data_IF_796527603205
#
_entry.id   IF_796527603205
#
_cell.length_a   1.000
_cell.length_b   1.000
_cell.length_c   1.000
_cell.angle_alpha   90.00
_cell.angle_beta   90.00
_cell.angle_gamma   90.00
#
_symmetry.space_group_name_H-M   'P 1'
#
loop_
_entity.id
_entity.type
_entity.pdbx_description
1 polymer ?
#
# COMPACT_ATOMS: atom_id res chain seq x y z
N UNK A 1 -8.83 24.35 1.93
CA UNK A 1 -8.34 22.31 1.83
C UNK A 1 -8.68 21.83 1.02
N UNK A 2 -7.24 21.13 0.39
CA UNK A 2 -7.27 20.70 -0.79
C UNK A 2 -7.50 19.51 -1.39
N UNK A 3 -8.75 19.43 -2.36
CA UNK A 3 -9.86 18.17 -2.27
C UNK A 3 -8.96 17.31 -3.09
N UNK A 4 -8.64 15.76 -2.40
CA UNK A 4 -7.95 14.95 -3.45
C UNK A 4 -8.86 14.31 -4.15
N UNK A 5 -7.88 13.71 -5.25
CA UNK A 5 -9.18 12.48 -6.36
C UNK A 5 -9.12 11.60 -5.24
N UNK A 6 -10.27 10.56 -5.32
CA UNK A 6 -10.38 9.21 -4.74
C UNK A 6 -9.27 8.65 -5.00
N UNK A 7 -8.52 8.62 -6.36
CA UNK A 7 -7.39 7.93 -6.69
C UNK A 7 -5.90 8.19 -6.11
N UNK A 8 -5.94 8.97 -5.93
CA UNK A 8 -5.08 9.96 -5.10
C UNK A 8 -4.89 9.77 -3.57
N UNK A 9 -5.88 10.14 -3.10
CA UNK A 9 -6.36 10.20 -1.16
C UNK A 9 -5.55 9.13 -0.99
N UNK A 10 -5.08 9.30 0.78
CA UNK A 10 -3.96 8.57 1.61
C UNK A 10 -5.58 7.94 1.89
N UNK A 11 -4.81 6.23 2.18
CA UNK A 11 -5.72 5.25 2.73
C UNK A 11 -6.47 5.48 4.19
N UNK A 12 -5.43 6.68 4.78
CA UNK A 12 -5.87 6.67 6.17
C UNK A 12 -7.41 7.29 6.50
N UNK A 13 -7.11 8.61 4.97
CA UNK A 13 -7.99 9.02 5.42
C UNK A 13 -9.56 8.64 4.36
N UNK A 14 -9.05 7.51 3.66
CA UNK A 14 -10.31 7.11 2.93
C UNK A 14 -10.83 6.40 3.65
N UNK A 15 -10.12 5.34 4.27
CA UNK A 15 -10.56 4.03 5.42
C UNK A 15 -10.76 4.53 6.61
N UNK A 16 -10.32 5.38 6.99
CA UNK A 16 -9.75 5.89 8.61
C UNK A 16 -10.36 5.26 9.70
N UNK A 17 -8.56 4.55 9.68
CA UNK A 17 -8.20 3.04 10.28
C UNK A 17 -8.39 3.70 12.34
N UNK A 18 -8.04 4.70 12.21
CA UNK A 18 -8.22 5.23 13.90
C UNK A 18 -9.53 5.39 13.98
N UNK A 19 -10.42 5.56 13.21
CA UNK A 19 -11.71 6.24 13.61
C UNK A 19 -12.27 4.81 13.34
N UNK A 20 -12.14 3.85 12.34
CA UNK A 20 -13.19 2.44 12.70
C UNK A 20 -11.94 1.25 13.27
N UNK A 21 -12.78 0.09 13.62
CA UNK A 21 -11.73 -0.97 14.11
C UNK A 21 -11.83 -1.59 13.14
N UNK A 22 -10.78 -2.19 12.40
CA UNK A 22 -10.70 -3.55 11.17
C UNK A 22 -10.02 -4.50 12.38
N UNK A 23 -10.23 -5.19 12.44
CA UNK A 23 -10.08 -6.37 12.78
C UNK A 23 -8.82 -7.22 12.20
N UNK A 24 -8.73 -6.79 10.83
CA UNK A 24 -7.93 -7.28 10.01
C UNK A 24 -6.85 -6.25 8.96
N UNK A 25 -5.61 -5.98 8.96
CA UNK A 25 -5.46 -5.62 7.83
C UNK A 25 -4.51 -6.40 6.79
N UNK A 26 -5.06 -6.15 5.07
CA UNK A 26 -4.50 -6.92 4.53
C UNK A 26 -3.49 -5.60 3.36
N UNK A 27 -2.53 -6.33 3.10
CA UNK A 27 -1.45 -5.24 2.50
C UNK A 27 -1.36 -5.94 0.68
N UNK A 28 -1.63 -4.93 0.15
CA UNK A 28 -1.12 -5.88 -2.09
C UNK A 28 0.44 -6.56 -1.76
N UNK A 29 1.18 -5.95 -0.94
CA UNK A 29 2.81 -6.82 -1.21
C UNK A 29 2.86 -7.82 -0.70
N UNK A 30 2.20 -8.29 0.46
CA UNK A 30 1.79 -9.74 1.25
C UNK A 30 0.60 -10.00 1.25
N UNK A 31 -0.60 -9.78 -0.24
CA UNK A 31 -1.95 -10.31 -0.15
C UNK A 31 -1.82 -11.67 0.12
N UNK A 32 -0.94 -12.96 -0.62
CA UNK A 32 -1.25 -13.94 -1.13
C UNK A 32 -1.12 -14.79 0.30
N UNK A 33 -0.39 -14.23 1.14
CA UNK A 33 -0.15 -14.61 2.75
C UNK A 33 -1.24 -14.19 3.43
N UNK A 34 -1.75 -12.85 3.21
CA UNK A 34 -2.41 -12.68 4.44
C UNK A 34 -3.80 -12.93 3.74
N UNK A 35 -4.42 -13.01 2.58
CA UNK A 35 -5.67 -13.66 2.44
C UNK A 35 -5.65 -15.29 3.40
N UNK A 36 -4.12 -16.17 3.21
CA UNK A 36 -4.59 -17.24 3.80
C UNK A 36 -5.28 -17.00 4.87
N UNK A 37 -4.39 -16.33 6.09
CA UNK A 37 -4.78 -15.91 7.44
C UNK A 37 -6.01 -15.52 7.63
N UNK A 38 -6.38 -14.43 6.87
CA UNK A 38 -7.81 -14.37 6.47
C UNK A 38 -9.42 -15.06 6.22
N UNK A 39 -8.84 -16.37 5.41
CA UNK A 39 -9.52 -17.55 5.45
C UNK A 39 -9.91 -18.16 5.99
N UNK A 40 -8.46 -18.29 7.51
CA UNK A 40 -8.50 -19.48 8.00
C UNK A 40 -9.48 -18.57 9.40
N UNK A 41 -9.14 -17.20 9.70
CA UNK A 41 -9.93 -16.55 10.77
C UNK A 41 -11.53 -16.63 9.87
N UNK A 42 -11.84 -16.30 9.19
CA UNK A 42 -13.35 -16.39 8.78
C UNK A 42 -13.91 -17.26 8.79
N UNK A 43 -12.81 -18.97 8.48
CA UNK A 43 -13.29 -20.66 8.85
C UNK A 43 -13.80 -20.79 6.96
N UNK A 44 -13.42 -19.96 6.25
CA UNK A 44 -13.51 -20.36 4.66
C UNK A 44 -12.24 -21.15 4.31
N UNK A 45 -12.84 -22.18 3.44
CA UNK A 45 -11.83 -22.92 2.50
C UNK A 45 -11.86 -22.50 1.12
N UNK A 46 -10.66 -21.10 0.80
CA UNK A 46 -11.08 -20.97 -0.61
C UNK A 46 -9.43 -20.39 -0.91
N UNK A 47 -9.20 -20.17 -1.82
CA UNK A 47 -7.88 -19.48 -2.50
C UNK A 47 -8.06 -18.25 -2.94
N UNK A 48 -7.07 -17.56 -3.16
CA UNK A 48 -7.58 -16.19 -3.95
C UNK A 48 -6.78 -16.62 -5.11
N UNK A 49 -7.44 -15.86 -6.34
CA UNK A 49 -6.68 -15.50 -7.34
C UNK A 49 -6.19 -13.97 -7.71
N UNK A 50 -5.10 -14.00 -7.99
CA UNK A 50 -4.71 -12.85 -8.20
C UNK A 50 -4.61 -12.42 -9.66
N UNK A 51 -5.67 -11.89 -10.06
CA UNK A 51 -5.69 -11.84 -11.19
C UNK A 51 -5.45 -10.25 -11.91
N UNK A 52 -4.98 -9.52 -11.38
CA UNK A 52 -4.46 -8.51 -11.31
C UNK A 52 -3.04 -8.25 -11.08
N UNK A 53 -2.60 -9.24 -10.58
CA UNK A 53 -0.99 -8.97 -10.38
C UNK A 53 -0.41 -9.00 -11.82
N UNK A 54 0.34 -8.12 -11.63
CA UNK A 54 0.96 -7.75 -13.06
C UNK A 54 2.19 -9.03 -13.03
N UNK A 55 2.44 -9.76 -13.80
CA UNK A 55 3.28 -11.27 -13.96
C UNK A 55 4.58 -10.59 -13.12
N UNK A 56 5.14 -10.68 -12.06
CA UNK A 56 6.26 -10.96 -12.07
C UNK A 56 7.57 -9.72 -11.64
N UNK A 57 6.58 -8.81 -12.15
CA UNK A 57 7.82 -7.32 -12.34
C UNK A 57 6.87 -5.78 -11.97
N UNK A 58 6.21 -5.94 -11.02
CA UNK A 58 6.42 -4.70 -9.90
C UNK A 58 7.90 -5.42 -9.16
N UNK A 59 8.70 -5.30 -9.80
CA UNK A 59 9.90 -5.77 -9.14
C UNK A 59 10.58 -4.25 -8.11
N UNK A 60 11.20 -4.36 -7.36
CA UNK A 60 11.72 -2.75 -6.95
C UNK A 60 12.35 -2.08 -7.95
N UNK A 61 12.66 -2.85 -8.75
CA UNK A 61 13.51 -2.40 -9.90
C UNK A 61 13.05 -1.27 -10.43
N UNK A 62 11.42 -1.52 -10.84
CA UNK A 62 10.79 -1.19 -11.72
C UNK A 62 10.29 0.27 -10.71
N UNK A 63 9.97 0.02 -9.47
CA UNK A 63 9.18 1.33 -8.99
C UNK A 63 10.64 2.02 -8.65
N UNK A 64 11.39 1.72 -8.89
CA UNK A 64 12.98 2.73 -8.32
C UNK A 64 13.24 3.55 -9.34
N UNK A 65 12.90 3.21 -10.46
CA UNK A 65 13.18 3.72 -11.87
C UNK A 65 12.64 4.82 -12.36
N UNK A 66 11.27 4.50 -11.75
CA UNK A 66 10.33 5.83 -11.97
C UNK A 66 10.33 6.66 -10.87
N UNK A 67 10.80 6.24 -9.96
CA UNK A 67 10.82 7.30 -8.65
C UNK A 67 12.39 7.93 -8.65
N UNK A 68 13.28 7.92 -9.50
CA UNK A 68 14.79 8.12 -9.35
C UNK A 68 15.00 9.22 -10.36
N UNK A 69 13.50 9.24 -11.70
CA UNK A 69 13.20 10.44 -12.19
C UNK A 69 12.61 11.55 -11.48
N UNK A 70 12.09 11.84 -10.40
CA UNK A 70 11.80 12.83 -9.83
C UNK A 70 12.63 13.47 -8.44
N UNK A 71 12.71 14.84 -8.71
CA UNK A 71 13.36 15.79 -7.69
C UNK A 71 13.28 14.76 -6.39
N UNK A 72 13.84 15.20 -5.40
CA UNK A 72 14.41 14.89 -3.91
C UNK A 72 13.00 15.82 -3.44
N UNK A 73 13.08 17.08 -3.80
CA UNK A 73 11.91 18.00 -3.28
C UNK A 73 10.76 17.31 -3.52
N UNK A 74 10.12 16.58 -4.89
CA UNK A 74 8.92 16.13 -4.86
C UNK A 74 8.91 15.14 -4.21
N UNK A 75 9.85 14.12 -3.93
CA UNK A 75 9.85 13.28 -3.34
C UNK A 75 9.39 13.25 -1.72
N UNK A 76 10.33 13.93 -1.16
CA UNK A 76 9.65 14.43 -0.37
C UNK A 76 8.68 14.82 0.42
N UNK A 77 7.60 15.78 -0.41
CA UNK A 77 6.34 16.52 -0.47
C UNK A 77 5.39 15.05 -0.70
N UNK A 78 5.68 14.21 -1.49
CA UNK A 78 4.74 12.86 -1.51
C UNK A 78 4.94 12.04 -0.64
N UNK A 79 6.12 11.93 -0.03
CA UNK A 79 6.26 11.10 1.39
C UNK A 79 5.58 11.66 2.47
N UNK A 80 5.23 13.42 2.11
CA UNK A 80 4.79 14.38 3.62
C UNK A 80 3.09 13.95 3.21
N UNK A 81 2.92 13.45 2.60
CA UNK A 81 0.96 13.15 2.51
C UNK A 81 0.58 11.88 2.81
N UNK A 82 1.90 11.24 2.29
CA UNK A 82 1.39 9.61 2.66
C UNK A 82 2.32 9.08 3.61
N UNK A 83 2.65 9.96 4.47
CA UNK A 83 3.47 9.69 5.86
C UNK A 83 2.84 8.45 6.87
N UNK A 84 1.00 8.92 6.80
CA UNK A 84 0.66 8.10 8.00
C UNK A 84 0.16 7.03 7.13
N UNK A 85 -0.16 6.66 6.07
CA UNK A 85 0.05 5.46 5.65
C UNK A 85 1.39 4.38 5.40
N UNK A 86 2.65 5.27 5.08
CA UNK A 86 3.39 4.94 5.83
C UNK A 86 3.77 4.08 7.39
N UNK A 87 3.19 4.79 7.98
CA UNK A 87 3.54 4.62 9.65
C UNK A 87 2.48 3.73 9.95
N UNK A 88 1.00 3.83 9.74
CA UNK A 88 0.07 2.89 10.06
C UNK A 88 -0.15 1.34 9.23
N UNK A 89 0.72 1.23 8.33
CA UNK A 89 0.22 -0.11 7.83
C UNK A 89 1.61 -0.50 7.39
N UNK A 90 2.52 0.27 8.06
CA UNK A 90 4.07 -0.38 8.06
C UNK A 90 4.70 -0.59 6.89
N UNK A 91 4.64 0.61 5.83
CA UNK A 91 5.12 0.07 4.57
C UNK A 91 6.49 0.95 4.86
N UNK A 92 7.78 0.59 3.97
CA UNK A 92 8.68 1.08 3.83
C UNK A 92 8.97 2.04 2.70
N UNK A 93 9.69 3.14 2.73
CA UNK A 93 10.33 3.89 2.04
C UNK A 93 11.52 3.15 1.59
N UNK A 94 11.89 2.40 2.22
CA UNK A 94 13.51 1.92 0.84
C UNK A 94 12.53 1.62 -0.32
N UNK A 95 13.72 1.41 -1.34
CA UNK A 95 13.20 0.74 -2.72
C UNK A 95 12.39 2.48 -3.30
N UNK A 96 12.06 3.43 -2.38
CA UNK A 96 11.80 4.55 -3.19
C UNK A 96 12.77 5.88 -3.53
N UNK A 97 13.76 5.98 -2.93
CA UNK A 97 15.13 6.44 -2.90
C UNK A 97 15.96 5.64 -2.37
N UNK A 98 16.91 6.27 -3.90
CA UNK A 98 18.38 5.76 -4.47
C UNK A 98 19.03 6.02 -3.31
#
# INVERSE_FOLDING_TARGET
MAEYNYHWIPIYMLCMPCHFQYSILARLDTLTMDSKEIFKVINVSASMHNNHMTQGNTTNNKVASYYSTISQDLLDKLVNIYKFDFLLFNYSMQGYRS
#
